data_IF_435376587296
#
_entry.id   IF_435376587296
#
_cell.length_a   1.000
_cell.length_b   1.000
_cell.length_c   1.000
_cell.angle_alpha   90.00
_cell.angle_beta   90.00
_cell.angle_gamma   90.00
#
_symmetry.space_group_name_H-M   'P 1'
#
loop_
_entity.id
_entity.type
_entity.pdbx_description
1 polymer ?
#
# COMPACT_ATOMS: atom_id res chain seq x y z
N UNK A 1 11.00 21.70 31.74
CA UNK A 1 10.57 19.53 32.31
C UNK A 1 10.39 19.49 30.96
N UNK A 2 11.01 18.35 30.82
CA UNK A 2 11.32 17.09 30.09
C UNK A 2 9.66 16.79 29.73
N UNK A 3 9.33 16.85 28.74
CA UNK A 3 7.75 16.45 27.84
C UNK A 3 7.67 14.74 28.54
N UNK A 4 6.44 14.39 29.24
CA UNK A 4 6.44 13.27 30.03
C UNK A 4 6.15 12.69 28.37
N UNK A 5 6.59 11.66 27.56
CA UNK A 5 5.87 10.98 26.33
C UNK A 5 4.60 10.32 26.41
N UNK A 6 3.91 11.20 26.08
CA UNK A 6 2.57 10.84 25.58
C UNK A 6 2.08 9.47 25.71
N UNK A 7 2.97 8.50 25.20
CA UNK A 7 2.80 7.02 24.79
C UNK A 7 3.26 6.26 25.19
N UNK A 8 3.14 5.07 26.10
CA UNK A 8 3.70 4.28 26.33
C UNK A 8 4.73 3.41 25.26
N UNK A 9 6.05 3.05 26.23
CA UNK A 9 7.17 2.04 25.84
C UNK A 9 6.47 1.24 24.26
N UNK A 10 5.60 0.57 24.94
CA UNK A 10 4.56 -0.78 24.38
C UNK A 10 3.68 -0.25 23.02
N UNK A 11 3.12 0.74 23.43
CA UNK A 11 2.53 1.34 22.21
C UNK A 11 3.31 2.10 20.94
N UNK A 12 4.95 2.65 21.45
CA UNK A 12 5.26 3.20 20.33
C UNK A 12 6.38 2.00 19.50
N UNK A 13 6.73 0.91 20.27
CA UNK A 13 7.09 -0.20 19.67
C UNK A 13 6.35 -0.77 18.84
N UNK A 14 4.54 -0.99 18.95
CA UNK A 14 3.46 -1.12 17.79
C UNK A 14 3.56 -0.28 17.20
N UNK A 15 3.42 0.96 17.29
CA UNK A 15 3.63 2.53 15.75
C UNK A 15 4.83 2.23 14.76
N UNK A 16 5.93 1.37 15.53
CA UNK A 16 7.40 1.52 14.54
C UNK A 16 7.09 -0.08 14.00
N UNK A 17 6.71 -0.77 14.59
CA UNK A 17 5.92 -1.81 13.87
C UNK A 17 5.48 -2.08 12.67
N UNK A 18 4.03 -1.06 12.96
CA UNK A 18 3.25 -0.63 11.33
C UNK A 18 3.84 -0.20 10.67
N UNK A 19 4.45 0.70 11.15
CA UNK A 19 5.50 1.75 10.23
C UNK A 19 6.49 0.97 9.28
N UNK A 20 6.98 -0.35 9.89
CA UNK A 20 8.13 -0.77 9.04
C UNK A 20 7.04 -1.82 7.90
N UNK A 21 5.87 -2.48 8.38
CA UNK A 21 4.94 -2.69 7.56
C UNK A 21 4.20 -1.97 6.32
N UNK A 22 4.82 -0.50 6.54
CA UNK A 22 3.83 0.53 6.13
C UNK A 22 5.17 -0.11 4.62
N UNK A 23 6.07 0.44 4.96
CA UNK A 23 7.29 0.66 4.76
C UNK A 23 7.85 -0.67 3.20
N UNK A 24 7.73 -1.79 4.09
CA UNK A 24 7.69 -2.89 3.10
C UNK A 24 6.66 -3.10 2.26
N UNK A 25 5.60 -2.95 2.35
CA UNK A 25 4.98 -2.88 1.56
C UNK A 25 5.15 -1.66 0.25
N UNK A 26 5.51 -0.39 1.08
CA UNK A 26 5.96 0.52 0.06
C UNK A 26 7.03 0.35 -0.89
N UNK A 27 8.05 -0.52 -0.74
CA UNK A 27 8.77 -0.90 -1.36
C UNK A 27 8.86 -2.19 -2.05
N UNK A 28 7.96 -3.50 -1.98
CA UNK A 28 7.42 -4.11 -2.90
C UNK A 28 6.58 -3.47 -3.77
N UNK A 29 5.63 -2.83 -3.63
CA UNK A 29 5.11 -2.09 -4.28
C UNK A 29 5.92 -1.16 -5.63
N UNK A 30 6.72 -0.66 -5.16
CA UNK A 30 7.89 0.09 -5.99
C UNK A 30 9.00 -0.98 -6.91
N UNK A 31 8.69 -1.88 -6.45
CA UNK A 31 9.71 -2.88 -7.38
C UNK A 31 8.67 -3.76 -8.35
N UNK A 32 7.64 -3.93 -8.39
CA UNK A 32 6.33 -4.14 -9.47
C UNK A 32 6.43 -2.82 -10.02
N UNK A 33 6.08 -1.52 -9.62
CA UNK A 33 5.74 -0.36 -10.54
C UNK A 33 7.14 -0.05 -11.41
N UNK A 34 8.00 -0.64 -11.26
CA UNK A 34 9.64 -0.41 -11.90
C UNK A 34 9.30 -1.25 -13.03
N UNK A 35 8.49 -2.48 -12.98
CA UNK A 35 8.27 -3.25 -14.11
C UNK A 35 7.38 -3.27 -14.61
N UNK A 36 6.62 -1.77 -14.53
CA UNK A 36 5.25 -1.18 -15.66
C UNK A 36 5.78 -0.94 -16.97
N UNK A 37 4.93 -1.29 -17.83
CA UNK A 37 5.30 -0.88 -19.05
C UNK A 37 5.18 0.62 -19.61
N UNK A 38 6.20 1.26 -19.97
CA UNK A 38 6.32 2.80 -20.14
C UNK A 38 5.51 3.25 -21.66
N UNK A 39 5.09 2.69 -22.38
CA UNK A 39 4.63 2.94 -23.55
C UNK A 39 3.10 2.18 -23.67
N UNK A 40 1.71 2.54 -24.28
CA UNK A 40 0.74 2.25 -25.10
C UNK A 40 1.17 1.22 -26.09
N UNK A 41 -0.11 -0.26 -25.90
CA UNK A 41 0.20 -1.08 -24.98
C UNK A 41 0.75 -2.51 -25.10
N UNK A 42 1.35 -3.02 -24.57
CA UNK A 42 2.47 -4.44 -24.56
C UNK A 42 1.23 -4.99 -23.64
N UNK A 43 0.04 -5.68 -24.18
CA UNK A 43 -0.63 -6.45 -23.37
C UNK A 43 0.24 -7.29 -22.81
N UNK A 44 1.29 -7.70 -22.66
CA UNK A 44 2.16 -8.73 -22.02
C UNK A 44 2.19 -8.62 -20.33
N UNK A 45 1.80 -7.33 -19.66
CA UNK A 45 1.92 -7.14 -18.47
C UNK A 45 1.25 -8.02 -17.37
N UNK A 46 1.52 -9.04 -16.67
CA UNK A 46 1.08 -9.72 -15.68
C UNK A 46 2.03 -10.17 -15.13
N UNK A 47 1.21 -10.78 -13.65
CA UNK A 47 2.01 -10.69 -12.39
C UNK A 47 2.97 -11.88 -12.98
N UNK A 48 2.84 -12.76 -13.76
CA UNK A 48 4.06 -13.85 -13.81
C UNK A 48 5.29 -13.14 -14.66
N UNK A 49 5.17 -12.19 -15.70
CA UNK A 49 5.91 -11.61 -16.44
C UNK A 49 6.59 -10.69 -15.23
N UNK A 50 6.16 -9.75 -14.28
CA UNK A 50 6.71 -8.76 -14.08
C UNK A 50 7.79 -9.31 -12.78
N UNK A 51 7.20 -10.97 -12.00
CA UNK A 51 7.92 -11.62 -11.42
C UNK A 51 9.40 -12.01 -11.92
N UNK A 52 9.46 -12.73 -13.08
CA UNK A 52 10.55 -12.41 -13.96
C UNK A 52 11.97 -11.40 -13.77
N UNK A 53 11.64 -10.31 -13.11
CA UNK A 53 12.10 -9.04 -12.79
C UNK A 53 12.55 -9.29 -10.86
N UNK A 54 11.73 -9.79 -10.56
CA UNK A 54 11.56 -9.42 -9.21
C UNK A 54 12.39 -11.07 -8.35
N UNK A 55 13.03 -10.76 -7.12
CA UNK A 55 13.48 -11.80 -6.15
C UNK A 55 12.30 -12.57 -5.64
N UNK A 56 12.44 -14.17 -5.76
CA UNK A 56 11.20 -14.98 -5.38
C UNK A 56 10.71 -14.09 -3.77
N UNK A 57 11.25 -14.16 -3.05
CA UNK A 57 11.37 -13.39 -1.49
C UNK A 57 10.43 -11.96 -1.51
N UNK A 58 10.03 -11.37 -2.35
CA UNK A 58 9.61 -9.95 -2.87
C UNK A 58 8.23 -10.17 -3.69
N UNK A 59 8.14 -11.03 -4.11
CA UNK A 59 6.68 -11.75 -4.96
C UNK A 59 5.52 -11.91 -4.44
N UNK A 60 4.27 -10.80 -4.46
CA UNK A 60 3.70 -10.35 -3.61
C UNK A 60 2.21 -10.39 -4.89
N UNK A 61 1.32 -10.45 -4.63
CA UNK A 61 0.24 -10.36 -5.46
C UNK A 61 -0.69 -8.92 -5.12
N UNK A 62 -0.57 -8.65 -3.47
CA UNK A 62 -1.14 -7.55 -3.30
C UNK A 62 0.07 -6.14 -3.45
N UNK A 63 1.14 -6.30 -3.88
CA UNK A 63 2.37 -5.03 -3.98
C UNK A 63 2.09 -4.90 -5.17
N UNK A 64 1.92 -6.08 -6.34
CA UNK A 64 1.65 -5.94 -7.93
C UNK A 64 0.20 -5.28 -7.92
N UNK A 65 -0.84 -5.66 -7.31
CA UNK A 65 -2.10 -5.02 -7.28
C UNK A 65 -1.86 -3.48 -7.40
N UNK A 66 -0.96 -3.04 -6.07
CA UNK A 66 -1.11 -1.82 -5.78
C UNK A 66 -0.38 -0.99 -6.72
N UNK A 67 0.67 -1.47 -7.21
CA UNK A 67 1.34 -1.10 -8.37
C UNK A 67 0.45 -0.44 -9.69
N UNK A 68 -0.53 -1.69 -10.33
CA UNK A 68 -1.41 -1.60 -10.92
C UNK A 68 -2.22 -0.61 -10.82
N UNK A 69 -2.53 0.17 -9.85
CA UNK A 69 -3.34 1.02 -9.62
C UNK A 69 -3.04 2.13 -9.79
N UNK A 70 -1.55 2.35 -9.22
CA UNK A 70 -0.40 3.26 -8.78
C UNK A 70 -0.28 3.83 -10.87
N UNK A 71 -0.11 2.75 -11.44
CA UNK A 71 0.22 3.01 -12.96
C UNK A 71 -1.10 3.94 -13.68
N UNK A 72 -2.10 2.97 -13.56
CA UNK A 72 -3.65 3.46 -14.04
C UNK A 72 -3.79 4.47 -13.74
N UNK A 73 -3.84 5.33 -12.09
CA UNK A 73 -4.07 6.51 -11.99
C UNK A 73 -2.93 7.43 -12.05
N UNK A 74 -1.82 7.29 -12.94
CA UNK A 74 -1.10 8.19 -13.19
C UNK A 74 -0.88 8.73 -14.76
N UNK A 75 -1.30 8.01 -15.53
CA UNK A 75 -1.43 8.03 -16.65
C UNK A 75 -2.87 8.77 -17.50
N UNK A 76 -2.65 9.34 -18.50
CA UNK A 76 -3.84 9.77 -19.21
C UNK A 76 -5.26 8.63 -19.88
N UNK A 77 -6.57 9.34 -19.63
CA UNK A 77 -7.20 8.30 -20.11
C UNK A 77 -6.95 8.09 -21.50
N UNK A 78 -7.82 7.33 -22.39
CA UNK A 78 -7.17 6.76 -23.72
C UNK A 78 -5.40 6.10 -23.50
N UNK A 79 -4.86 6.57 -22.67
CA UNK A 79 -3.41 5.86 -22.25
C UNK A 79 -3.13 4.51 -21.81
N UNK A 80 -4.53 3.93 -21.55
CA UNK A 80 -3.99 2.93 -20.30
C UNK A 80 -4.35 3.23 -19.24
N UNK A 81 -4.65 4.46 -19.28
CA UNK A 81 -4.80 5.34 -17.56
C UNK A 81 -6.18 5.21 -17.56
N UNK A 82 -6.58 5.76 -15.89
CA UNK A 82 -8.26 5.85 -15.62
C UNK A 82 -8.37 6.63 -14.21
N UNK A 83 -9.11 7.33 -14.06
CA UNK A 83 -9.60 7.52 -12.53
C UNK A 83 -9.79 6.62 -11.74
N UNK A 84 -9.06 6.33 -10.97
CA UNK A 84 -9.36 4.95 -9.79
C UNK A 84 -9.00 5.74 -8.45
N UNK A 85 -9.88 5.25 -7.54
CA UNK A 85 -10.20 5.09 -6.22
C UNK A 85 -10.14 3.89 -5.48
N UNK A 86 -9.70 2.75 -6.39
CA UNK A 86 -9.45 1.76 -5.62
C UNK A 86 -8.35 1.46 -4.66
N UNK A 87 -8.14 0.73 -3.76
CA UNK A 87 -6.85 0.48 -2.53
C UNK A 87 -6.98 -0.67 -2.51
N UNK A 88 -5.89 -1.12 -2.16
CA UNK A 88 -5.54 -2.87 -1.38
C UNK A 88 -5.20 -2.68 0.22
N UNK A 89 -6.32 -3.44 0.79
CA UNK A 89 -6.25 -3.78 2.15
C UNK A 89 -5.44 -5.74 2.12
N UNK A 90 -4.11 -5.75 2.72
CA UNK A 90 -3.69 -6.60 2.87
C UNK A 90 -4.54 -7.18 4.61
N UNK A 91 -4.44 -8.36 4.85
CA UNK A 91 -4.80 -9.06 6.06
C UNK A 91 -3.45 -10.30 6.04
N UNK A 92 -2.82 -9.95 7.39
CA UNK A 92 -2.18 -11.37 7.67
C UNK A 92 -2.71 -12.39 8.20
N UNK A 93 -2.87 -13.51 8.33
CA UNK A 93 -3.61 -14.53 8.99
C UNK A 93 -2.74 -15.37 9.54
N UNK A 94 -1.78 -14.84 9.80
CA UNK A 94 -0.28 -15.55 10.35
C UNK A 94 0.18 -14.61 11.70
N UNK A 95 -1.01 -13.43 11.66
CA UNK A 95 -1.09 -12.94 13.38
C UNK A 95 -1.32 -13.73 14.06
N UNK A 96 -1.19 -13.54 15.34
CA UNK A 96 -1.56 -14.05 16.63
C UNK A 96 -3.33 -13.47 17.11
N UNK A 97 -4.24 -13.72 17.20
CA UNK A 97 -6.09 -13.02 17.06
C UNK A 97 -5.87 -11.72 17.59
N UNK A 98 -4.79 -11.15 19.11
CA UNK A 98 -5.05 -10.31 19.49
C UNK A 98 -4.48 -9.06 18.54
N UNK A 99 -3.07 -9.38 17.18
CA UNK A 99 -2.55 -8.50 16.50
C UNK A 99 -3.44 -8.50 15.16
N UNK A 100 -4.27 -9.60 15.10
CA UNK A 100 -5.71 -9.39 14.13
C UNK A 100 -6.21 -8.12 14.30
N UNK A 101 -7.17 -8.43 15.33
CA UNK A 101 -8.55 -6.69 15.85
C UNK A 101 -7.20 -5.37 15.80
N UNK A 102 -6.23 -5.20 16.16
CA UNK A 102 -5.09 -4.38 16.24
C UNK A 102 -4.69 -4.08 14.96
N UNK A 103 -4.72 -4.84 14.01
CA UNK A 103 -4.11 -4.42 12.81
C UNK A 103 -5.52 -4.36 11.89
N UNK A 104 -6.68 -4.35 12.19
CA UNK A 104 -7.84 -4.29 11.50
C UNK A 104 -8.07 -2.80 12.01
N UNK A 105 -8.40 -2.28 13.17
CA UNK A 105 -8.51 -1.10 14.13
C UNK A 105 -7.01 0.15 13.28
N UNK A 106 -6.14 -0.45 13.11
CA UNK A 106 -5.42 0.40 12.22
C UNK A 106 -5.29 0.57 10.96
N UNK A 107 -5.56 -0.22 10.15
CA UNK A 107 -6.41 -0.19 8.72
C UNK A 107 -7.93 0.47 8.50
N UNK A 108 -8.59 0.45 9.44
CA UNK A 108 -9.72 1.25 9.64
C UNK A 108 -9.73 2.59 9.66
N UNK A 109 -8.80 3.21 11.08
CA UNK A 109 -8.28 4.59 11.33
C UNK A 109 -7.66 5.20 10.00
N UNK A 110 -6.76 4.76 8.81
CA UNK A 110 -6.34 4.68 7.84
C UNK A 110 -7.01 5.09 6.78
N UNK A 111 -8.28 4.38 6.90
CA UNK A 111 -9.64 4.21 5.69
C UNK A 111 -10.36 5.61 5.58
N UNK A 112 -10.65 5.59 7.49
CA UNK A 112 -11.13 7.10 8.09
C UNK A 112 -10.35 8.19 7.81
N UNK A 113 -9.12 8.44 7.76
CA UNK A 113 -8.34 9.44 7.65
C UNK A 113 -8.85 10.22 5.97
N UNK A 114 -8.22 8.41 4.89
CA UNK A 114 -8.65 8.86 3.46
C UNK A 114 -9.80 8.90 3.05
N UNK A 115 -11.19 8.64 3.98
CA UNK A 115 -12.13 9.46 3.76
C UNK A 115 -12.33 10.78 3.92
N UNK A 116 -12.18 11.55 5.37
CA UNK A 116 -11.83 12.53 5.72
C UNK A 116 -11.04 13.44 5.08
N UNK A 117 -10.35 13.34 4.39
CA UNK A 117 -8.85 13.98 3.35
C UNK A 117 -9.97 14.52 2.89
N UNK A 118 -10.64 13.97 1.78
CA UNK A 118 -12.09 14.78 0.84
C UNK A 118 -13.07 15.93 0.92
N UNK A 119 -13.24 16.32 2.55
CA UNK A 119 -14.13 16.85 3.16
C UNK A 119 -13.43 18.34 2.91
N UNK A 120 -12.16 18.86 2.76
CA UNK A 120 -11.51 19.93 2.91
C UNK A 120 -10.72 20.72 1.56
N UNK A 121 -11.88 21.05 1.07
CA UNK A 121 -12.08 22.58 0.55
C UNK A 121 -13.21 22.68 -0.56
N UNK A 122 -14.43 23.19 -0.02
CA UNK A 122 -15.15 24.18 -0.96
C UNK A 122 -14.74 25.43 0.13
N UNK A 123 -14.15 26.54 -1.02
CA UNK A 123 -14.38 27.66 -0.53
C UNK A 123 -14.67 28.17 -1.68
#
# INVERSE_FOLDING_TARGET
MPRKPSKTIEEQKYELSMKITELKEQYETQLYFETMPKVDPMYSYSYQHSNMSIAGEHQNVDAWLRAVIKHMGLRLPGHGGQKTNALVVTMFKDLRQTSEDMWIDYVTRKLRKLAKSRVKKVK
#
